data_IF_439880053720
#
_entry.id   IF_439880053720
#
_cell.length_a   1.000
_cell.length_b   1.000
_cell.length_c   1.000
_cell.angle_alpha   90.00
_cell.angle_beta   90.00
_cell.angle_gamma   90.00
#
_symmetry.space_group_name_H-M   'P 1'
#
loop_
_entity.id
_entity.type
_entity.pdbx_description
1 polymer ?
#
# COMPACT_ATOMS: atom_id res chain seq x y z
N UNK A 1 19.04 -2.16 -10.67
CA UNK A 1 17.61 -1.48 -11.41
C UNK A 1 16.89 -2.98 -11.85
N UNK A 2 15.76 -3.11 -10.85
CA UNK A 2 15.69 -4.20 -10.36
C UNK A 2 14.11 -4.74 -11.31
N UNK A 3 14.00 -5.50 -12.14
CA UNK A 3 13.02 -5.50 -12.94
C UNK A 3 11.99 -6.01 -11.81
N UNK A 4 10.86 -5.61 -11.04
CA UNK A 4 9.92 -6.65 -10.62
C UNK A 4 9.18 -7.68 -11.48
N UNK A 5 9.62 -8.59 -12.00
CA UNK A 5 8.71 -9.25 -12.72
C UNK A 5 7.28 -9.77 -12.27
N UNK A 6 6.30 -9.34 -12.30
CA UNK A 6 5.02 -9.69 -11.57
C UNK A 6 5.07 -11.15 -12.55
N UNK A 7 4.83 -12.38 -11.97
CA UNK A 7 4.63 -13.60 -12.68
C UNK A 7 3.14 -13.44 -13.36
N UNK A 8 2.63 -12.90 -14.23
CA UNK A 8 1.60 -12.65 -14.81
C UNK A 8 1.29 -13.74 -15.96
N UNK A 9 0.83 -15.12 -16.11
CA UNK A 9 0.76 -16.16 -17.01
C UNK A 9 -0.14 -15.13 -17.49
N UNK A 10 -0.68 -15.67 -18.97
CA UNK A 10 -1.24 -14.65 -19.90
C UNK A 10 -2.88 -14.98 -19.56
N UNK A 11 -3.26 -15.92 -18.86
CA UNK A 11 -4.41 -16.48 -17.67
C UNK A 11 -4.97 -15.97 -16.80
N UNK A 12 -3.46 -15.57 -15.90
CA UNK A 12 -3.49 -14.09 -15.01
C UNK A 12 -4.26 -12.82 -15.42
N UNK A 13 -3.88 -12.15 -16.14
CA UNK A 13 -4.10 -11.00 -17.20
C UNK A 13 -5.44 -10.94 -17.16
N UNK A 14 -5.92 -12.20 -18.22
CA UNK A 14 -7.34 -12.35 -18.67
C UNK A 14 -8.20 -12.32 -17.27
N UNK A 15 -8.01 -13.40 -16.17
CA UNK A 15 -8.64 -12.69 -14.97
C UNK A 15 -8.60 -11.69 -14.46
N UNK A 16 -7.71 -10.76 -14.41
CA UNK A 16 -7.13 -9.33 -13.46
C UNK A 16 -8.71 -8.71 -14.90
N UNK A 17 -8.63 -8.69 -15.79
CA UNK A 17 -9.11 -7.84 -17.08
C UNK A 17 -10.67 -8.22 -16.69
N UNK A 18 -10.75 -9.60 -16.42
CA UNK A 18 -12.33 -9.63 -16.24
C UNK A 18 -12.80 -8.81 -14.76
N UNK A 19 -12.30 -9.61 -14.33
CA UNK A 19 -12.73 -8.88 -12.75
C UNK A 19 -12.17 -7.29 -12.25
N UNK A 20 -11.65 -7.06 -13.48
CA UNK A 20 -11.37 -5.48 -13.10
C UNK A 20 -10.55 -5.28 -11.82
N UNK A 21 -9.87 -6.39 -11.49
CA UNK A 21 -8.73 -5.97 -10.14
C UNK A 21 -7.40 -7.19 -10.36
N UNK A 22 -6.60 -6.31 -9.98
CA UNK A 22 -5.29 -7.44 -9.37
C UNK A 22 -5.39 -8.13 -7.93
N UNK A 23 -5.11 -8.94 -7.88
CA UNK A 23 -4.55 -9.40 -6.04
C UNK A 23 -3.18 -9.89 -6.25
N UNK A 24 -2.67 -8.83 -5.23
CA UNK A 24 -1.10 -9.55 -4.94
C UNK A 24 -1.46 -10.35 -3.67
N UNK A 25 -0.15 -10.83 -3.17
CA UNK A 25 -0.11 -11.86 -1.77
C UNK A 25 0.98 -11.00 -1.06
N UNK A 26 0.42 -10.53 0.66
CA UNK A 26 1.43 -9.68 0.84
C UNK A 26 2.15 -10.34 1.94
N UNK A 27 3.43 -10.74 2.20
CA UNK A 27 4.06 -12.12 2.93
C UNK A 27 4.98 -11.33 4.14
N UNK A 28 4.20 -11.46 5.18
CA UNK A 28 5.05 -11.35 6.20
C UNK A 28 5.91 -12.42 7.19
N UNK A 29 7.45 -12.46 6.97
CA UNK A 29 8.43 -12.86 7.44
C UNK A 29 9.03 -12.48 8.64
N UNK A 30 8.69 -12.81 9.95
CA UNK A 30 9.24 -12.36 11.15
C UNK A 30 10.45 -12.96 11.61
N UNK A 31 11.56 -12.43 11.69
CA UNK A 31 13.11 -12.59 12.07
C UNK A 31 13.31 -13.17 13.25
N UNK A 32 13.70 -14.27 13.09
CA UNK A 32 13.86 -14.85 14.78
C UNK A 32 15.04 -15.79 15.04
N UNK A 33 15.59 -15.18 15.73
CA UNK A 33 17.55 -16.18 15.42
C UNK A 33 18.35 -15.77 14.67
N UNK A 34 18.25 -14.45 14.35
CA UNK A 34 18.63 -13.96 12.99
C UNK A 34 19.07 -14.51 11.54
N UNK A 35 17.49 -15.43 11.54
CA UNK A 35 17.40 -16.22 10.64
C UNK A 35 15.64 -15.73 9.80
N UNK A 36 15.23 -15.38 8.82
CA UNK A 36 13.37 -15.30 8.36
C UNK A 36 13.92 -17.21 7.89
N UNK A 37 11.96 -17.46 8.66
CA UNK A 37 11.39 -18.48 8.36
C UNK A 37 11.40 -19.10 6.68
N UNK A 38 11.29 -19.89 6.24
CA UNK A 38 10.67 -20.36 4.50
C UNK A 38 9.47 -20.34 4.62
N UNK A 39 8.77 -20.58 4.95
CA UNK A 39 7.18 -19.51 4.91
C UNK A 39 7.14 -18.35 5.79
N UNK A 40 6.04 -17.69 5.09
CA UNK A 40 5.69 -16.62 5.71
C UNK A 40 4.98 -17.06 7.10
N UNK A 41 5.21 -16.10 7.89
CA UNK A 41 4.15 -15.64 9.44
C UNK A 41 2.55 -15.84 9.15
N UNK A 42 2.43 -14.79 8.50
CA UNK A 42 1.39 -14.33 7.90
C UNK A 42 0.95 -13.99 6.30
N UNK A 43 0.10 -14.36 6.12
CA UNK A 43 0.15 -13.63 4.27
C UNK A 43 -1.64 -12.52 4.27
N UNK A 44 -1.46 -11.82 3.46
CA UNK A 44 -3.00 -11.21 2.92
C UNK A 44 -2.93 -10.55 1.84
N UNK A 45 -4.20 -10.80 1.01
CA UNK A 45 -4.67 -10.92 -0.02
C UNK A 45 -5.48 -9.45 0.21
N UNK A 46 -3.96 -8.48 -0.67
CA UNK A 46 -4.64 -7.17 -1.39
C UNK A 46 -5.14 -7.22 -2.47
N UNK A 47 -6.87 -6.33 -3.23
CA UNK A 47 -7.04 -6.47 -4.25
C UNK A 47 -6.52 -4.90 -4.04
N UNK A 48 -6.48 -4.40 -5.65
CA UNK A 48 -6.48 -3.41 -6.07
C UNK A 48 -7.37 -3.38 -7.64
N UNK A 49 -7.89 -2.01 -7.52
CA UNK A 49 -8.60 -2.12 -9.08
C UNK A 49 -7.94 -1.74 -10.11
N UNK A 50 -7.66 -2.99 -10.93
CA UNK A 50 -7.36 -2.60 -12.66
C UNK A 50 -8.21 -2.29 -13.13
N UNK A 51 -7.46 -1.20 -13.72
CA UNK A 51 -8.28 -0.45 -14.78
C UNK A 51 -7.65 -0.09 -16.17
N UNK A 52 -7.21 -0.70 -16.94
CA UNK A 52 -6.21 -0.72 -17.87
C UNK A 52 -6.99 0.32 -19.34
N UNK A 53 -7.48 0.44 -18.85
CA UNK A 53 -8.65 2.02 -19.83
C UNK A 53 -8.62 3.39 -18.89
N UNK A 54 -8.17 3.61 -17.51
CA UNK A 54 -8.18 4.56 -16.94
C UNK A 54 -7.01 5.21 -17.82
N UNK A 55 -7.77 6.64 -17.76
CA UNK A 55 -6.42 8.31 -18.13
C UNK A 55 -5.48 8.31 -17.69
N UNK A 56 -5.27 7.60 -16.33
CA UNK A 56 -4.32 7.93 -15.38
C UNK A 56 -3.38 6.52 -15.50
N UNK A 57 -3.69 5.75 -16.49
CA UNK A 57 -2.68 4.57 -16.79
C UNK A 57 -2.99 3.36 -15.93
N UNK A 58 -2.46 2.27 -15.82
CA UNK A 58 -2.42 1.17 -14.95
C UNK A 58 -1.40 1.64 -13.49
N UNK A 59 -2.58 1.68 -12.33
CA UNK A 59 -2.19 1.76 -11.06
C UNK A 59 -1.13 0.41 -10.79
N UNK A 60 -0.37 1.12 -9.81
CA UNK A 60 0.57 -0.01 -8.92
C UNK A 60 0.09 0.28 -7.41
N UNK A 61 -0.52 -0.74 -6.58
CA UNK A 61 -0.91 -0.04 -5.33
C UNK A 61 0.13 -0.07 -4.69
N UNK A 62 -0.06 1.62 -3.78
CA UNK A 62 0.63 1.85 -2.86
C UNK A 62 0.57 1.13 -1.82
N UNK A 63 1.95 0.25 -1.30
CA UNK A 63 1.58 -0.30 -0.40
C UNK A 63 2.94 0.26 0.59
N UNK A 64 2.61 0.91 2.25
CA UNK A 64 3.15 1.27 3.26
C UNK A 64 2.80 0.93 4.38
N UNK A 65 4.43 0.63 5.39
CA UNK A 65 4.18 0.22 6.93
C UNK A 65 4.61 1.44 7.55
N UNK A 66 3.58 1.63 8.56
CA UNK A 66 4.34 2.40 9.34
C UNK A 66 3.24 2.47 10.86
N UNK A 67 3.36 3.48 11.74
CA UNK A 67 2.77 3.58 13.09
C UNK A 67 2.31 5.22 12.94
N UNK A 68 0.92 5.02 12.26
CA UNK A 68 0.03 6.59 11.67
C UNK A 68 -1.08 6.59 12.99
N UNK A 69 -1.03 5.46 14.06
CA UNK A 69 -2.21 5.82 15.28
C UNK A 69 -1.04 6.42 16.25
N UNK A 70 -0.39 5.99 15.91
CA UNK A 70 0.84 6.25 17.29
C UNK A 70 0.83 5.07 18.62
N UNK A 71 -0.07 4.28 18.35
CA UNK A 71 0.17 3.08 19.62
C UNK A 71 1.21 2.26 19.80
N UNK A 72 2.67 2.18 18.97
CA UNK A 72 3.63 1.55 18.60
C UNK A 72 3.43 0.79 17.89
N UNK A 73 2.80 0.30 17.47
CA UNK A 73 2.57 -0.81 16.24
C UNK A 73 2.53 -0.43 14.69
N UNK A 74 3.30 -1.46 14.14
CA UNK A 74 3.10 -0.80 12.70
C UNK A 74 2.14 -0.87 11.80
N UNK A 75 0.99 -0.50 11.72
CA UNK A 75 -0.02 -0.39 10.68
C UNK A 75 -0.12 -0.44 9.04
N UNK A 76 -0.76 -0.81 8.41
CA UNK A 76 -0.57 -1.27 6.92
C UNK A 76 -1.42 -0.37 6.24
N UNK A 77 -0.90 0.23 5.11
CA UNK A 77 -1.98 1.62 4.34
C UNK A 77 -1.77 0.67 3.32
N UNK A 78 -2.83 0.39 2.27
CA UNK A 78 -2.71 0.01 0.95
C UNK A 78 -3.60 0.95 -0.54
N UNK A 79 -3.18 1.03 -0.81
CA UNK A 79 -3.56 1.50 -1.98
C UNK A 79 -4.89 0.46 -3.16
N UNK A 80 -6.61 0.87 -2.55
CA UNK A 80 -7.16 0.67 -2.92
C UNK A 80 -7.67 1.15 -4.57
N UNK A 81 -7.72 2.25 -4.46
CA UNK A 81 -8.06 2.62 -5.91
C UNK A 81 -7.38 4.35 -6.10
N UNK A 82 -7.09 4.53 -7.04
CA UNK A 82 -6.45 6.07 -7.06
C UNK A 82 -7.07 7.09 -6.57
N UNK A 83 -7.99 6.92 -5.52
CA UNK A 83 -9.22 8.25 -4.56
C UNK A 83 -9.12 6.92 -3.43
N UNK A 84 -8.28 6.22 -2.89
CA UNK A 84 -8.77 5.16 -1.70
C UNK A 84 -7.37 4.79 -1.20
N UNK A 85 -7.48 5.12 0.29
CA UNK A 85 -6.26 4.41 0.97
C UNK A 85 -7.20 3.52 2.09
N UNK A 86 -6.61 2.54 1.72
CA UNK A 86 -7.37 1.69 2.94
C UNK A 86 -6.27 1.62 4.14
N UNK A 87 -6.43 1.89 5.47
CA UNK A 87 -5.45 1.26 6.65
C UNK A 87 -5.81 0.55 7.22
N UNK A 88 -5.03 -0.36 7.98
CA UNK A 88 -4.84 -1.45 8.48
C UNK A 88 -4.40 -0.89 10.39
N UNK A 89 -4.95 -1.40 11.07
CA UNK A 89 -4.35 -1.18 12.15
C UNK A 89 -3.86 -1.87 12.75
N UNK A 90 -2.33 -1.84 13.34
CA UNK A 90 -1.58 -2.52 13.65
C UNK A 90 -2.24 -3.58 15.30
N UNK A 91 -2.46 -4.55 15.43
CA UNK A 91 -3.20 -5.46 16.13
C UNK A 91 -2.09 -6.26 17.07
N UNK A 92 -2.40 -6.08 18.65
CA UNK A 92 -1.49 -7.15 18.91
C UNK A 92 -1.97 -8.31 18.57
N UNK A 93 -1.49 -9.65 18.99
CA UNK A 93 -1.59 -10.70 18.88
C UNK A 93 -0.93 -11.76 17.35
N UNK A 94 -2.03 -12.40 17.10
CA UNK A 94 -0.85 -13.43 15.73
C UNK A 94 -1.17 -12.58 14.66
N UNK A 95 -2.39 -12.20 14.13
CA UNK A 95 -2.22 -10.99 13.43
C UNK A 95 -1.71 -10.03 13.57
N UNK A 96 -0.73 -9.65 12.66
CA UNK A 96 -0.08 -8.52 12.29
C UNK A 96 -1.09 -7.17 12.50
N UNK A 97 -1.88 -6.85 11.71
CA UNK A 97 -3.29 -6.03 11.47
C UNK A 97 -4.59 -6.22 11.54
N UNK A 98 -5.62 -5.36 11.48
CA UNK A 98 -6.89 -5.91 11.66
C UNK A 98 -7.32 -5.95 10.01
N UNK A 99 -8.35 -6.89 10.70
CA UNK A 99 -9.06 -7.50 9.29
C UNK A 99 -9.74 -6.40 8.74
N UNK A 100 -10.25 -5.37 9.15
CA UNK A 100 -11.22 -4.16 8.65
C UNK A 100 -10.37 -2.83 8.26
N UNK A 101 -10.59 -2.07 7.42
CA UNK A 101 -9.69 -1.25 7.24
C UNK A 101 -10.61 -0.07 7.61
N UNK A 102 -9.62 1.20 7.94
CA UNK A 102 -10.41 2.56 7.72
C UNK A 102 -10.37 2.98 6.84
N UNK A 103 -11.20 3.74 5.69
CA UNK A 103 -11.26 4.28 4.31
C UNK A 103 -10.87 5.31 4.41
N UNK A 104 -10.11 5.86 3.39
CA UNK A 104 -9.45 7.39 3.23
C UNK A 104 -9.65 7.53 2.26
N UNK A 105 -10.00 8.98 2.31
CA UNK A 105 -10.54 9.67 0.34
C UNK A 105 -9.40 10.16 0.19
N UNK A 106 -8.25 9.78 -0.50
CA UNK A 106 -7.16 10.73 -0.99
C UNK A 106 -6.63 10.15 -2.44
N UNK A 107 -6.33 11.31 -2.94
CA UNK A 107 -5.51 10.80 -4.36
C UNK A 107 -4.43 10.42 -4.25
N UNK A 108 -4.05 9.17 -4.53
CA UNK A 108 -2.82 8.43 -4.61
C UNK A 108 -1.70 8.63 -5.48
N UNK A 109 -0.85 8.04 -5.54
CA UNK A 109 0.21 8.37 -6.94
C UNK A 109 -0.01 6.59 -7.61
N UNK A 110 -0.08 6.82 -8.68
CA UNK A 110 0.50 5.98 -9.63
C UNK A 110 1.53 5.14 -9.71
N UNK A 111 2.34 5.31 -8.28
CA UNK A 111 3.74 4.23 -8.21
C UNK A 111 4.14 5.01 -6.88
N UNK A 112 4.27 4.05 -6.14
CA UNK A 112 4.30 4.00 -4.30
C UNK A 112 6.24 5.05 -4.06
N UNK A 113 6.63 4.97 -5.18
CA UNK A 113 7.80 5.74 -4.79
C UNK A 113 7.68 6.99 -4.81
N UNK A 114 6.06 7.15 -5.03
CA UNK A 114 5.99 8.67 -4.62
C UNK A 114 5.13 9.13 -2.90
N UNK A 115 4.76 8.04 -2.79
CA UNK A 115 4.63 8.42 -1.48
C UNK A 115 5.29 7.37 -0.18
N UNK A 116 5.30 8.29 1.00
CA UNK A 116 6.26 8.06 2.05
C UNK A 116 5.50 8.19 3.54
N UNK A 117 5.50 7.79 4.58
CA UNK A 117 5.88 8.03 5.82
C UNK A 117 6.69 8.43 6.90
N UNK A 118 6.43 9.56 7.56
CA UNK A 118 7.50 10.51 8.30
C UNK A 118 6.67 11.32 9.35
N UNK A 119 7.44 10.95 10.60
CA UNK A 119 6.11 12.05 12.09
C UNK A 119 7.04 13.38 11.47
N UNK A 120 5.99 13.99 11.04
CA UNK A 120 6.78 16.04 10.17
C UNK A 120 6.19 16.88 11.59
N UNK A 121 5.54 16.72 12.70
CA UNK A 121 4.83 17.72 13.61
C UNK A 121 5.82 16.94 15.12
N UNK A 122 5.99 15.80 14.89
CA UNK A 122 6.61 15.38 16.02
C UNK A 122 5.35 14.70 17.45
N UNK A 123 4.30 14.83 16.84
CA UNK A 123 3.84 14.06 17.49
C UNK A 123 3.43 12.63 17.95
N UNK A 124 4.21 11.67 17.55
CA UNK A 124 4.67 9.90 17.70
C UNK A 124 3.88 9.27 16.93
N UNK A 125 3.18 10.09 15.79
CA UNK A 125 2.83 9.12 14.82
C UNK A 125 3.40 9.89 13.20
N UNK A 126 3.17 8.31 12.34
CA UNK A 126 4.00 8.94 11.15
C UNK A 126 2.62 9.77 9.79
N UNK A 127 2.90 10.85 9.48
CA UNK A 127 2.28 11.49 8.76
C UNK A 127 2.22 10.93 7.29
N UNK A 128 1.12 10.92 6.24
CA UNK A 128 1.41 10.54 4.85
C UNK A 128 1.59 11.45 4.20
N UNK A 129 2.72 11.84 3.40
CA UNK A 129 3.12 12.42 2.29
C UNK A 129 3.15 12.01 0.96
N UNK A 130 2.44 12.88 0.01
CA UNK A 130 2.20 12.12 -1.27
C UNK A 130 2.91 13.06 -2.61
N UNK A 131 3.44 12.44 -3.34
CA UNK A 131 3.91 13.57 -4.57
C UNK A 131 2.93 13.06 -5.60
N UNK A 132 2.32 13.64 -6.63
CA UNK A 132 1.67 13.97 -7.55
C UNK A 132 2.52 14.77 -8.59
N UNK A 133 3.77 13.80 -9.73
CA UNK A 133 4.53 14.54 -10.28
C UNK A 133 3.37 15.23 -11.49
N UNK A 134 4.04 15.52 -12.66
CA UNK A 134 2.99 16.06 -13.56
C UNK A 134 4.08 16.15 -14.50
N UNK A 135 3.85 15.88 -15.73
CA UNK A 135 4.21 15.82 -17.41
C UNK A 135 3.97 17.07 -17.81
N UNK A 136 2.78 17.40 -17.72
CA UNK A 136 1.95 18.87 -18.25
C UNK A 136 2.15 20.07 -17.52
N UNK A 137 2.52 20.08 -16.65
CA UNK A 137 2.25 21.64 -15.41
C UNK A 137 3.09 21.00 -14.52
N UNK A 138 2.54 21.72 -13.28
CA UNK A 138 3.46 21.76 -11.61
C UNK A 138 3.04 20.57 -10.75
N UNK A 139 3.64 20.12 -10.72
CA UNK A 139 3.68 18.99 -9.74
C UNK A 139 3.22 19.25 -8.78
N UNK A 140 2.20 18.30 -7.52
CA UNK A 140 1.43 18.87 -6.15
C UNK A 140 2.04 17.52 -5.18
N UNK A 141 2.47 18.28 -3.87
CA UNK A 141 2.63 17.89 -2.97
C UNK A 141 1.05 17.71 -1.80
N UNK A 142 0.52 16.62 -1.73
CA UNK A 142 0.19 16.21 -0.21
C UNK A 142 0.22 15.76 1.03
N UNK A 143 -0.15 15.99 1.80
CA UNK A 143 0.20 15.75 3.22
C UNK A 143 -0.78 15.36 3.74
N UNK A 144 -0.77 14.45 4.51
CA UNK A 144 -2.28 13.72 5.62
C UNK A 144 -1.72 13.57 7.07
N UNK A 145 -2.03 14.20 7.65
CA UNK A 145 -1.54 15.13 8.87
C UNK A 145 -2.28 13.34 9.94
N UNK A 146 -1.64 12.67 10.75
CA UNK A 146 -2.01 11.70 11.82
C UNK A 146 -2.60 12.66 12.49
N UNK A 147 -3.72 12.56 13.62
CA UNK A 147 -4.00 13.18 14.50
C UNK A 147 -4.45 12.69 16.17
#
# INVERSE_FOLDING_TARGET
MGLAAVNTSLGGMVRAMAANSISMELALYGLRDRQYPARPDWTRTVRTRFAPLDKRGPMFPTVLVGDVNGDGRSDLLTGERWDELNVFLGTPGKDPVAERPIKVAVDLPGNELNARLADLDKDGKEDLVIQHPSAKGPGRISILMAQ
#
